data_IF_523873279058
#
_entry.id   IF_523873279058
#
_cell.length_a   1.000
_cell.length_b   1.000
_cell.length_c   1.000
_cell.angle_alpha   90.00
_cell.angle_beta   90.00
_cell.angle_gamma   90.00
#
_symmetry.space_group_name_H-M   'P 1'
#
loop_
_entity.id
_entity.type
_entity.pdbx_description
1 polymer ?
#
# COMPACT_ATOMS: atom_id res chain seq x y z
N UNK A 1 -25.17 1.00 -32.47
CA UNK A 1 -24.20 1.23 -32.52
C UNK A 1 -24.24 2.76 -33.24
N UNK A 2 -23.91 4.10 -31.87
CA UNK A 2 -23.97 5.14 -32.35
C UNK A 2 -23.00 5.74 -32.67
N UNK A 3 -22.82 6.63 -34.15
CA UNK A 3 -21.17 6.90 -35.21
C UNK A 3 -21.57 8.74 -34.28
N UNK A 4 -20.04 8.53 -33.76
CA UNK A 4 -19.68 9.62 -33.14
C UNK A 4 -19.89 10.81 -34.10
N UNK A 5 -19.97 11.21 -35.14
CA UNK A 5 -20.26 11.77 -36.39
C UNK A 5 -21.63 12.38 -35.89
N UNK A 6 -22.50 12.09 -35.41
CA UNK A 6 -23.98 12.32 -35.17
C UNK A 6 -23.89 13.55 -33.93
N UNK A 7 -23.16 13.28 -33.14
CA UNK A 7 -23.13 14.21 -31.69
C UNK A 7 -22.12 15.93 -31.83
N UNK A 8 -21.51 15.49 -33.36
CA UNK A 8 -20.61 16.73 -33.70
C UNK A 8 -21.77 18.00 -34.22
N UNK A 9 -22.78 17.56 -35.23
CA UNK A 9 -23.60 17.79 -35.77
C UNK A 9 -24.62 19.05 -35.24
N UNK A 10 -24.94 18.21 -33.53
CA UNK A 10 -25.88 19.12 -32.69
C UNK A 10 -25.50 20.44 -32.49
N UNK A 11 -24.34 20.37 -32.48
CA UNK A 11 -23.71 21.51 -31.53
C UNK A 11 -22.96 22.86 -32.29
N UNK A 12 -23.34 22.76 -34.00
CA UNK A 12 -23.20 24.16 -34.80
C UNK A 12 -24.27 24.74 -35.30
N UNK A 13 -25.13 25.27 -34.64
CA UNK A 13 -26.51 25.36 -34.63
C UNK A 13 -27.03 27.01 -34.07
N UNK A 14 -26.68 27.76 -33.12
CA UNK A 14 -26.91 28.96 -32.81
C UNK A 14 -26.04 30.15 -32.67
N UNK A 15 -25.71 30.85 -33.28
CA UNK A 15 -25.18 32.16 -34.01
C UNK A 15 -26.34 33.47 -34.04
N UNK A 16 -26.03 34.23 -33.22
CA UNK A 16 -27.26 35.28 -33.27
C UNK A 16 -27.11 36.27 -31.96
N UNK A 17 -26.46 37.51 -32.53
CA UNK A 17 -25.82 38.64 -32.16
C UNK A 17 -24.97 39.03 -30.79
N UNK A 18 -24.30 40.32 -30.91
CA UNK A 18 -23.07 40.57 -30.30
C UNK A 18 -22.85 41.42 -28.89
N UNK A 19 -22.72 41.35 -28.01
CA UNK A 19 -22.48 42.61 -26.96
C UNK A 19 -20.70 41.91 -26.74
N UNK A 20 -19.68 42.95 -26.95
CA UNK A 20 -18.50 43.71 -26.23
C UNK A 20 -18.17 43.47 -24.95
N UNK A 21 -17.10 42.91 -24.76
CA UNK A 21 -16.24 43.33 -23.99
C UNK A 21 -16.25 43.15 -22.23
N UNK A 22 -15.29 42.36 -21.62
CA UNK A 22 -14.02 42.49 -21.08
C UNK A 22 -13.46 41.47 -20.33
N UNK A 23 -12.62 40.25 -21.33
CA UNK A 23 -11.69 39.33 -20.71
C UNK A 23 -10.92 39.76 -20.69
N UNK A 24 -10.30 39.94 -19.35
CA UNK A 24 -8.99 40.28 -18.61
C UNK A 24 -8.56 38.70 -18.79
N UNK A 25 -7.41 38.20 -19.06
CA UNK A 25 -6.56 36.87 -19.86
C UNK A 25 -6.10 36.85 -18.04
N UNK A 26 -7.30 36.16 -17.11
CA UNK A 26 -7.13 35.36 -15.85
C UNK A 26 -6.47 34.12 -16.39
N UNK A 27 -5.17 34.37 -15.83
CA UNK A 27 -4.27 33.26 -15.90
C UNK A 27 -4.25 32.36 -14.68
N UNK A 28 -4.71 31.31 -15.20
CA UNK A 28 -5.22 30.11 -14.40
C UNK A 28 -3.89 29.46 -14.88
N UNK A 29 -3.08 29.98 -13.68
CA UNK A 29 -1.86 29.20 -13.45
C UNK A 29 -2.63 27.68 -12.08
N UNK A 30 -2.80 26.81 -12.81
CA UNK A 30 -3.32 25.45 -12.22
C UNK A 30 -2.22 24.96 -11.53
N UNK A 31 -2.31 25.80 -10.37
CA UNK A 31 -1.05 25.53 -8.95
C UNK A 31 -2.07 24.32 -7.85
N UNK A 32 -1.59 22.94 -8.64
CA UNK A 32 -2.24 21.96 -7.76
C UNK A 32 -2.19 21.74 -6.65
N UNK A 33 -1.50 22.53 -5.37
CA UNK A 33 -1.37 22.41 -4.06
C UNK A 33 -2.40 22.73 -3.20
N UNK A 34 -2.35 22.05 -2.17
CA UNK A 34 -3.06 21.88 -0.86
C UNK A 34 -3.03 23.55 -0.05
N UNK A 35 -2.37 24.42 -0.52
CA UNK A 35 -2.49 26.34 -0.98
C UNK A 35 -3.61 26.23 -1.42
N UNK A 36 -4.12 26.25 -2.42
CA UNK A 36 -4.97 26.63 -3.42
C UNK A 36 -6.75 26.19 -2.64
N UNK A 37 -6.99 25.17 -1.92
CA UNK A 37 -7.88 24.89 -1.33
C UNK A 37 -7.73 25.91 -0.10
N UNK A 38 -7.13 25.55 1.01
CA UNK A 38 -6.88 26.81 2.11
C UNK A 38 -7.40 28.17 1.45
N UNK A 39 -6.33 28.99 0.49
CA UNK A 39 -6.69 29.82 -0.02
C UNK A 39 -8.45 30.14 -0.79
N UNK A 40 -9.34 29.30 -1.33
CA UNK A 40 -10.01 29.02 -1.29
C UNK A 40 -11.46 28.93 -0.48
N UNK A 41 -11.33 28.73 0.83
CA UNK A 41 -11.49 28.34 2.02
C UNK A 41 -11.57 29.89 2.94
N UNK A 42 -10.74 30.77 2.53
CA UNK A 42 -10.44 31.85 2.71
C UNK A 42 -11.53 32.47 1.78
N UNK A 43 -11.19 32.68 1.23
CA UNK A 43 -12.32 33.73 -0.16
C UNK A 43 -13.65 32.81 -0.12
N UNK A 44 -14.08 31.70 0.18
CA UNK A 44 -15.73 31.36 0.24
C UNK A 44 -16.61 31.81 1.26
N UNK A 45 -17.48 32.26 0.04
CA UNK A 45 -18.77 33.46 1.12
C UNK A 45 -19.58 32.43 1.80
N UNK A 46 -19.52 33.29 2.96
CA UNK A 46 -20.78 33.07 4.06
C UNK A 46 -22.57 32.28 4.04
N UNK A 47 -22.94 32.06 2.57
CA UNK A 47 -24.03 31.17 1.92
C UNK A 47 -23.52 30.03 1.65
N UNK A 48 -22.52 29.03 1.66
CA UNK A 48 -21.70 27.99 0.96
C UNK A 48 -22.63 26.59 2.20
N UNK A 49 -23.16 25.55 1.61
CA UNK A 49 -23.34 24.55 2.92
C UNK A 49 -22.55 23.63 3.42
N UNK A 50 -21.27 24.17 2.99
CA UNK A 50 -19.78 23.62 3.41
C UNK A 50 -20.01 24.03 5.11
N UNK A 51 -20.15 25.27 5.24
CA UNK A 51 -20.63 25.54 6.51
C UNK A 51 -21.15 24.80 7.55
N UNK A 52 -21.29 23.56 7.66
CA UNK A 52 -21.45 22.19 8.49
C UNK A 52 -20.56 21.55 8.74
N UNK A 53 -19.36 21.47 7.80
CA UNK A 53 -18.31 20.74 8.56
C UNK A 53 -17.34 22.15 8.66
N UNK A 54 -17.39 23.22 8.63
CA UNK A 54 -16.81 24.11 9.10
C UNK A 54 -17.24 24.97 10.46
N UNK A 55 -18.55 24.22 10.82
CA UNK A 55 -19.53 25.07 12.07
C UNK A 55 -18.65 24.95 13.86
N UNK A 56 -18.02 23.91 13.45
CA UNK A 56 -16.91 23.76 14.70
C UNK A 56 -15.87 25.21 14.73
N UNK A 57 -15.44 25.75 13.40
CA UNK A 57 -14.89 27.42 13.59
C UNK A 57 -15.65 28.26 13.20
N UNK A 58 -16.66 28.29 13.77
CA UNK A 58 -18.11 29.30 14.36
C UNK A 58 -16.95 29.85 15.38
N UNK A 59 -16.53 28.89 16.30
CA UNK A 59 -15.90 29.64 17.62
C UNK A 59 -14.95 30.78 17.36
N UNK A 60 -14.45 30.48 16.36
CA UNK A 60 -13.06 31.08 15.70
C UNK A 60 -13.44 32.28 14.91
N UNK A 61 -14.54 33.81 15.55
CA UNK A 61 -14.64 34.61 15.06
C UNK A 61 -13.50 35.47 14.12
N UNK A 62 -14.30 36.00 13.44
CA UNK A 62 -13.49 36.99 11.91
C UNK A 62 -12.50 37.37 12.53
N UNK A 63 -10.86 37.10 11.75
CA UNK A 63 -9.58 37.73 12.08
C UNK A 63 -8.94 36.80 11.53
N UNK A 64 -7.55 37.18 11.45
CA UNK A 64 -6.41 36.88 11.13
C UNK A 64 -6.03 35.36 11.70
N UNK A 65 -6.06 35.42 13.14
CA UNK A 65 -6.00 33.81 13.53
C UNK A 65 -7.23 33.09 13.32
N UNK A 66 -8.56 33.20 12.99
CA UNK A 66 -9.41 32.56 12.81
C UNK A 66 -9.05 31.79 11.56
N UNK A 67 -8.88 32.49 10.85
CA UNK A 67 -8.42 32.33 9.37
C UNK A 67 -6.87 31.03 8.89
N UNK A 68 -5.84 31.57 9.96
CA UNK A 68 -4.53 30.91 9.90
C UNK A 68 -4.88 29.14 10.89
N UNK A 69 -5.75 29.01 11.88
CA UNK A 69 -6.32 28.27 12.79
C UNK A 69 -7.04 27.56 11.61
N UNK A 70 -8.16 27.68 10.87
CA UNK A 70 -8.58 27.09 9.70
C UNK A 70 -7.53 26.18 8.82
N UNK A 71 -6.76 27.59 8.51
CA UNK A 71 -5.42 26.64 7.43
C UNK A 71 -4.99 25.90 8.20
N UNK A 72 -4.24 25.24 9.01
CA UNK A 72 -3.73 24.75 10.17
C UNK A 72 -5.05 23.17 10.11
N UNK A 73 -5.60 23.75 10.15
CA UNK A 73 -6.64 22.27 10.89
C UNK A 73 -6.75 21.59 9.27
N UNK A 74 -7.24 22.09 8.42
CA UNK A 74 -7.15 21.80 6.88
C UNK A 74 -5.96 20.91 6.45
N UNK A 75 -4.68 21.29 6.64
CA UNK A 75 -3.64 21.10 6.40
C UNK A 75 -2.98 19.76 7.40
N UNK A 76 -3.46 20.13 8.36
CA UNK A 76 -3.17 18.53 9.60
C UNK A 76 -4.56 17.35 9.40
N UNK A 77 -5.41 17.62 8.63
CA UNK A 77 -6.64 16.77 8.04
C UNK A 77 -5.92 16.32 6.78
N UNK A 78 -5.48 17.38 5.92
CA UNK A 78 -5.34 16.45 4.73
C UNK A 78 -3.86 15.81 4.53
N UNK A 79 -2.76 16.09 5.71
CA UNK A 79 -1.65 15.36 6.11
C UNK A 79 -1.66 14.11 7.03
N UNK A 80 -3.15 14.29 7.51
CA UNK A 80 -3.31 13.03 8.18
C UNK A 80 -4.09 11.86 7.35
N UNK A 81 -4.82 12.46 6.50
CA UNK A 81 -5.41 11.61 5.53
C UNK A 81 -4.41 10.67 4.35
N UNK A 82 -3.74 11.63 3.61
CA UNK A 82 -2.75 11.15 2.66
C UNK A 82 -1.61 11.23 2.81
N UNK A 83 -0.89 11.85 3.26
CA UNK A 83 0.53 11.96 3.57
C UNK A 83 0.64 10.70 4.60
N UNK A 84 0.53 10.50 5.98
CA UNK A 84 0.48 9.92 6.81
C UNK A 84 0.54 8.15 6.44
N UNK A 85 -0.60 7.78 5.72
CA UNK A 85 -0.62 6.83 5.24
C UNK A 85 0.58 6.39 4.20
N UNK A 86 0.86 7.01 3.23
CA UNK A 86 1.95 6.84 2.28
C UNK A 86 2.89 6.72 3.02
N UNK A 87 3.67 7.60 3.50
CA UNK A 87 4.57 7.37 4.87
C UNK A 87 4.58 6.27 5.64
N UNK A 88 3.93 5.56 6.00
CA UNK A 88 3.22 4.16 6.66
C UNK A 88 3.29 3.38 5.96
N UNK A 89 3.09 3.35 4.93
CA UNK A 89 3.33 2.53 3.54
C UNK A 89 4.86 2.46 3.05
N UNK A 90 5.60 3.28 2.82
CA UNK A 90 6.38 3.67 2.83
C UNK A 90 7.53 2.80 3.55
N UNK A 91 7.41 2.89 5.12
CA UNK A 91 8.52 2.56 6.20
C UNK A 91 8.07 1.54 6.39
N UNK A 92 6.65 0.60 6.44
CA UNK A 92 6.52 -0.66 6.48
C UNK A 92 6.98 -1.35 5.11
N UNK A 93 7.16 -1.10 3.88
CA UNK A 93 7.30 -1.83 2.51
C UNK A 93 8.88 -1.13 2.89
N UNK A 94 9.98 -0.38 3.04
CA UNK A 94 11.61 -0.46 3.46
C UNK A 94 11.97 -1.54 4.46
N UNK A 95 11.28 -1.57 5.63
CA UNK A 95 11.01 -3.00 6.17
C UNK A 95 11.36 -3.88 5.82
N UNK A 96 10.25 -4.38 5.21
CA UNK A 96 9.80 -5.53 4.65
C UNK A 96 11.28 -5.99 3.30
N UNK A 97 11.26 -4.81 2.61
CA UNK A 97 12.60 -4.90 1.56
C UNK A 97 13.53 -5.44 2.41
N UNK A 98 13.62 -4.55 3.25
CA UNK A 98 15.35 -4.67 3.52
C UNK A 98 15.38 -6.39 4.19
N UNK A 99 14.38 -6.39 4.87
CA UNK A 99 14.34 -7.81 5.56
C UNK A 99 14.25 -9.25 4.36
N UNK A 100 13.96 -8.73 3.59
CA UNK A 100 13.51 -9.62 1.74
C UNK A 100 15.31 -9.97 1.20
N UNK A 101 16.15 -8.69 1.19
CA UNK A 101 17.50 -8.49 1.05
C UNK A 101 18.14 -9.38 2.00
N UNK A 102 18.06 -9.13 3.30
CA UNK A 102 18.63 -10.68 4.02
C UNK A 102 18.39 -11.60 3.77
N UNK A 103 17.21 -11.94 3.69
CA UNK A 103 16.62 -13.17 2.88
C UNK A 103 17.26 -13.41 1.62
N UNK A 104 17.14 -12.64 0.89
CA UNK A 104 18.15 -13.27 -0.90
C UNK A 104 19.74 -13.65 -0.04
N UNK A 105 19.68 -12.85 0.44
CA UNK A 105 21.26 -13.25 0.98
C UNK A 105 22.00 -14.77 1.71
N UNK A 106 20.93 -14.97 2.45
CA UNK A 106 20.75 -15.99 3.17
C UNK A 106 20.81 -17.60 1.76
N UNK A 107 19.60 -17.06 1.40
CA UNK A 107 19.09 -17.89 0.48
C UNK A 107 20.35 -18.45 -0.82
N UNK A 108 21.37 -17.40 -1.12
CA UNK A 108 22.44 -17.76 -2.03
C UNK A 108 23.32 -18.49 -1.09
N UNK A 109 23.77 -18.03 0.01
CA UNK A 109 24.61 -18.87 0.95
C UNK A 109 23.82 -20.38 0.87
N UNK A 110 22.78 -20.70 1.61
CA UNK A 110 22.15 -22.11 1.19
C UNK A 110 22.67 -23.06 -0.27
N UNK A 111 22.12 -21.89 -1.22
CA UNK A 111 22.18 -22.72 -2.52
C UNK A 111 24.24 -22.84 -2.84
N UNK A 112 24.66 -22.29 -2.10
CA UNK A 112 25.99 -22.72 -2.44
C UNK A 112 26.41 -23.51 -1.33
N UNK A 113 26.38 -23.78 -0.43
CA UNK A 113 26.22 -25.04 0.25
C UNK A 113 25.92 -26.37 -0.19
N UNK A 114 24.14 -26.07 -0.96
CA UNK A 114 23.73 -27.26 -1.73
C UNK A 114 24.71 -27.55 -2.83
N UNK A 115 25.15 -26.64 -3.57
CA UNK A 115 25.87 -26.90 -4.77
C UNK A 115 27.49 -27.90 -4.47
N UNK A 116 28.02 -27.48 -2.92
CA UNK A 116 29.30 -27.94 -2.63
C UNK A 116 28.39 -29.64 -2.16
N UNK A 117 27.39 -29.56 -1.46
CA UNK A 117 27.54 -31.00 -1.13
C UNK A 117 26.83 -31.87 -2.10
N UNK A 118 26.53 -31.32 -3.10
CA UNK A 118 26.28 -32.40 -4.45
C UNK A 118 27.69 -32.40 -5.46
N UNK A 119 28.76 -31.56 -5.29
CA UNK A 119 29.65 -31.85 -6.01
C UNK A 119 30.69 -32.80 -5.02
N UNK A 120 30.95 -32.44 -3.85
CA UNK A 120 31.83 -33.06 -3.16
C UNK A 120 31.07 -33.35 -1.39
N UNK A 121 30.11 -34.38 -1.55
CA UNK A 121 29.64 -35.10 -0.15
C UNK A 121 30.90 -34.78 0.67
N UNK A 122 32.01 -35.45 0.73
CA UNK A 122 33.06 -35.95 1.73
C UNK A 122 33.58 -34.04 1.84
N UNK A 123 33.49 -33.50 1.48
CA UNK A 123 33.97 -32.34 1.74
C UNK A 123 33.19 -31.15 3.20
N UNK A 124 31.60 -31.95 3.03
CA UNK A 124 30.94 -31.57 4.14
C UNK A 124 30.68 -31.84 5.40
N UNK A 125 31.87 -33.17 5.21
CA UNK A 125 31.99 -33.64 6.80
C UNK A 125 33.57 -33.10 7.40
N UNK A 126 34.01 -32.30 6.71
CA UNK A 126 35.66 -31.66 7.02
C UNK A 126 34.85 -30.99 8.28
N UNK A 127 35.54 -30.92 9.23
CA UNK A 127 35.63 -30.05 10.80
C UNK A 127 35.09 -28.55 10.57
N UNK A 128 35.65 -27.87 9.72
CA UNK A 128 35.61 -26.64 9.04
C UNK A 128 34.21 -26.37 8.18
N UNK A 129 33.72 -26.98 7.34
CA UNK A 129 32.51 -26.92 6.88
C UNK A 129 31.07 -27.61 7.60
N UNK A 130 31.54 -28.50 8.92
CA UNK A 130 30.61 -28.54 9.68
C UNK A 130 30.08 -27.11 10.80
N UNK A 131 31.50 -26.61 10.77
CA UNK A 131 31.44 -24.84 11.24
C UNK A 131 30.42 -24.15 10.87
N UNK A 132 30.80 -23.92 9.26
CA UNK A 132 30.13 -23.09 8.36
C UNK A 132 28.38 -23.60 8.42
N UNK A 133 28.08 -24.57 8.78
CA UNK A 133 26.63 -25.36 8.41
C UNK A 133 25.79 -24.63 10.06
N UNK A 134 26.96 -25.14 10.98
CA UNK A 134 26.46 -24.86 12.32
C UNK A 134 25.94 -23.25 12.16
N UNK A 135 26.96 -22.36 11.53
CA UNK A 135 26.61 -21.12 11.78
C UNK A 135 25.51 -20.42 10.99
N UNK A 136 25.07 -21.09 9.56
CA UNK A 136 24.05 -21.15 8.69
C UNK A 136 22.76 -21.55 9.26
N UNK A 137 22.63 -22.83 10.05
CA UNK A 137 21.68 -22.98 11.33
C UNK A 137 21.43 -21.99 11.97
N UNK A 138 22.34 -21.20 12.96
CA UNK A 138 22.17 -19.91 13.62
C UNK A 138 21.58 -18.88 13.25
N UNK A 139 22.12 -18.52 12.19
CA UNK A 139 21.79 -17.64 11.02
C UNK A 139 20.19 -17.64 10.50
N UNK A 140 19.54 -18.82 10.23
CA UNK A 140 18.58 -19.17 9.92
C UNK A 140 17.49 -19.03 11.45
N UNK A 141 18.37 -19.52 12.40
CA UNK A 141 17.13 -19.05 13.76
C UNK A 141 17.14 -18.03 14.10
N UNK A 142 18.47 -17.00 14.01
CA UNK A 142 18.43 -15.09 14.12
C UNK A 142 17.29 -14.88 13.17
N UNK A 143 17.43 -15.45 12.13
CA UNK A 143 16.50 -14.84 10.95
C UNK A 143 14.85 -14.72 11.06
N UNK A 144 14.54 -16.27 11.77
CA UNK A 144 13.69 -16.66 12.01
C UNK A 144 12.67 -15.70 12.80
N UNK A 145 13.78 -15.15 13.81
CA UNK A 145 13.38 -14.63 15.54
C UNK A 145 13.33 -12.76 14.78
N UNK A 146 14.24 -12.50 14.44
CA UNK A 146 14.20 -11.17 13.27
C UNK A 146 12.77 -11.31 12.80
N UNK A 147 12.06 -12.30 12.17
CA UNK A 147 11.04 -11.93 11.03
C UNK A 147 9.68 -11.89 11.96
N UNK A 148 9.42 -12.87 12.97
CA UNK A 148 8.75 -12.76 14.14
C UNK A 148 8.40 -11.20 14.98
N UNK A 149 9.68 -10.62 15.16
CA UNK A 149 9.79 -9.25 15.67
C UNK A 149 9.60 -8.17 14.82
N UNK A 150 9.51 -8.75 13.27
CA UNK A 150 9.04 -7.36 12.17
C UNK A 150 7.58 -7.66 12.42
N UNK A 151 7.51 -9.04 12.20
CA UNK A 151 5.61 -8.79 12.31
C UNK A 151 5.03 -8.67 13.23
N UNK A 152 5.75 -8.73 14.21
CA UNK A 152 4.72 -8.44 15.75
C UNK A 152 4.90 -6.65 15.60
N UNK A 153 5.53 -6.03 15.26
CA UNK A 153 6.01 -4.83 14.87
C UNK A 153 4.91 -3.66 13.87
N UNK A 154 4.84 -4.83 12.62
CA UNK A 154 4.04 -4.48 11.63
C UNK A 154 2.80 -4.60 11.79
N UNK A 155 2.76 -5.69 12.47
CA UNK A 155 1.03 -5.99 11.83
C UNK A 155 0.26 -5.33 12.48
N UNK A 156 0.50 -4.70 13.71
CA UNK A 156 -0.76 -3.83 14.16
C UNK A 156 -0.65 -2.34 13.15
N UNK A 157 0.06 -2.01 12.48
CA UNK A 157 0.09 -1.04 12.17
C UNK A 157 -0.32 -0.76 10.89
N UNK A 158 0.16 -2.24 9.65
CA UNK A 158 -0.64 -2.68 8.78
C UNK A 158 -1.83 -3.11 8.73
N UNK A 159 -2.35 -3.41 9.99
CA UNK A 159 -4.29 -3.33 10.28
C UNK A 159 -4.48 -1.97 10.47
N UNK A 160 -4.21 -1.50 11.39
CA UNK A 160 -4.81 0.37 11.40
C UNK A 160 -4.48 0.80 9.74
N UNK A 161 -4.17 0.80 9.00
CA UNK A 161 -3.16 1.44 7.81
C UNK A 161 -4.23 0.78 6.85
N UNK A 162 -4.60 -0.50 6.27
CA UNK A 162 -6.01 -1.02 5.88
C UNK A 162 -6.93 -0.60 6.22
N UNK A 163 -7.53 -0.71 7.44
CA UNK A 163 -8.73 0.22 7.77
C UNK A 163 -9.20 1.57 7.22
N UNK A 164 -8.15 1.82 7.64
CA UNK A 164 -8.08 3.51 7.27
C UNK A 164 -8.07 3.83 5.89
N UNK A 165 -7.03 2.99 4.93
CA UNK A 165 -7.45 3.67 3.45
C UNK A 165 -8.95 2.58 2.71
N UNK A 166 -9.38 1.52 3.65
CA UNK A 166 -10.70 1.16 3.29
C UNK A 166 -11.98 1.80 3.56
N UNK A 167 -11.78 2.67 4.62
CA UNK A 167 -12.84 3.62 5.22
C UNK A 167 -12.23 4.78 4.35
N UNK A 168 -11.21 5.59 3.82
CA UNK A 168 -10.82 6.60 3.36
C UNK A 168 -11.26 6.07 1.48
N UNK A 169 -11.16 5.24 0.63
CA UNK A 169 -11.54 4.77 -0.38
C UNK A 169 -13.15 4.40 -0.48
N UNK A 170 -13.31 4.01 0.56
CA UNK A 170 -15.22 4.23 0.52
C UNK A 170 -15.96 5.36 0.62
N UNK A 171 -15.39 6.14 1.59
CA UNK A 171 -16.01 7.40 1.99
C UNK A 171 -15.33 8.33 0.42
N UNK A 172 -14.70 8.18 -0.24
CA UNK A 172 -14.25 9.43 -1.38
C UNK A 172 -15.09 8.65 -2.95
N UNK A 173 -15.43 7.16 -2.60
CA UNK A 173 -16.30 6.34 -3.90
C UNK A 173 -17.66 6.69 -3.47
N UNK A 174 -18.01 7.20 -2.34
CA UNK A 174 -19.44 7.65 -2.21
C UNK A 174 -20.22 9.12 -2.38
N UNK A 175 -18.37 9.86 -2.11
CA UNK A 175 -18.67 11.34 -2.59
C UNK A 175 -18.89 11.27 -3.76
N UNK A 176 -18.00 10.74 -4.77
CA UNK A 176 -18.05 11.02 -6.52
C UNK A 176 -18.55 10.19 -6.28
N UNK A 177 -19.82 8.95 -5.93
CA UNK A 177 -20.59 8.63 -6.52
C UNK A 177 -22.51 9.33 -6.46
N UNK A 178 -22.50 10.02 -5.46
CA UNK A 178 -23.75 11.19 -4.64
C UNK A 178 -23.26 11.93 -5.17
N UNK A 179 -21.95 12.76 -5.65
CA UNK A 179 -22.08 14.39 -6.39
C UNK A 179 -22.67 14.48 -7.91
N UNK A 180 -23.77 15.29 -8.00
CA UNK A 180 -24.47 15.31 -9.22
C UNK A 180 -23.36 15.88 -10.20
N UNK A 181 -23.85 15.34 -11.06
CA UNK A 181 -22.48 15.89 -12.58
C UNK A 181 -22.70 17.38 -12.88
N UNK A 182 -23.30 18.73 -12.34
CA UNK A 182 -23.81 19.51 -12.56
C UNK A 182 -22.75 20.12 -11.56
N UNK A 183 -22.22 19.78 -9.79
CA UNK A 183 -21.99 20.26 -9.06
C UNK A 183 -20.16 20.07 -9.24
N UNK A 184 -19.47 19.04 -10.24
CA UNK A 184 -18.07 18.47 -10.33
C UNK A 184 -17.24 19.96 -10.68
N UNK A 185 -16.72 20.56 -9.49
CA UNK A 185 -15.31 21.61 -10.15
C UNK A 185 -14.24 20.46 -10.40
N UNK A 186 -13.45 21.06 -11.78
CA UNK A 186 -12.25 19.67 -12.19
C UNK A 186 -10.96 19.77 -10.71
N UNK A 187 -11.08 21.04 -10.39
CA UNK A 187 -9.78 20.34 -8.56
C UNK A 187 -10.82 19.37 -7.95
N UNK A 188 -12.07 18.99 -7.97
CA UNK A 188 -12.86 18.15 -7.10
C UNK A 188 -12.84 16.80 -7.66
N UNK A 189 -12.80 16.55 -8.44
CA UNK A 189 -12.76 15.36 -9.69
C UNK A 189 -11.17 14.98 -9.61
N UNK A 190 -10.30 15.78 -10.14
CA UNK A 190 -8.71 15.77 -9.83
C UNK A 190 -8.20 15.05 -8.84
N UNK A 191 -8.66 15.24 -7.55
CA UNK A 191 -8.88 15.19 -5.98
C UNK A 191 -8.91 13.32 -6.14
N UNK A 192 -10.37 13.64 -6.02
CA UNK A 192 -10.86 12.01 -5.97
C UNK A 192 -10.44 11.52 -6.44
N UNK A 193 -9.96 11.56 -7.81
CA UNK A 193 -9.24 10.71 -9.08
C UNK A 193 -8.01 10.06 -7.88
N UNK A 194 -7.08 11.14 -7.78
CA UNK A 194 -6.22 10.77 -6.87
C UNK A 194 -5.99 10.28 -5.84
N UNK A 195 -6.68 10.27 -5.13
CA UNK A 195 -7.22 9.61 -3.82
C UNK A 195 -7.89 8.24 -4.39
N UNK A 196 -8.47 7.67 -5.46
CA UNK A 196 -8.90 6.39 -5.71
C UNK A 196 -7.82 5.54 -6.21
N UNK A 197 -6.98 6.35 -6.67
CA UNK A 197 -5.78 5.62 -7.07
C UNK A 197 -4.79 5.65 -6.28
N UNK A 198 -4.04 6.24 -5.37
CA UNK A 198 -3.12 6.30 -4.49
C UNK A 198 -3.56 5.23 -3.24
N UNK A 199 -4.77 5.41 -3.06
CA UNK A 199 -5.54 4.30 -1.81
C UNK A 199 -5.35 3.38 -2.30
N UNK A 200 -5.30 2.83 -3.22
CA UNK A 200 -4.85 0.89 -3.93
C UNK A 200 -3.81 0.95 -3.78
N UNK A 201 -3.06 1.74 -4.65
CA UNK A 201 -1.60 1.70 -4.75
C UNK A 201 -0.99 1.69 -3.80
N UNK A 202 -1.32 1.95 -2.70
CA UNK A 202 -0.18 1.74 -1.39
C UNK A 202 -0.41 0.61 -0.42
N UNK A 203 -1.91 -0.08 -0.85
CA UNK A 203 -1.99 -1.15 -0.15
C UNK A 203 -1.34 -2.24 -1.05
N UNK A 204 -1.09 -2.03 -2.36
CA UNK A 204 -0.63 -3.35 -3.30
C UNK A 204 0.98 -3.14 -3.32
N UNK A 205 1.57 -1.55 -2.63
CA UNK A 205 3.09 -1.55 -2.75
C UNK A 205 3.54 -2.92 -1.34
N UNK A 206 2.62 -1.93 -0.16
CA UNK A 206 3.18 -3.04 0.95
C UNK A 206 2.74 -4.73 0.30
N UNK A 207 1.49 -5.09 -0.07
CA UNK A 207 1.31 -6.15 -0.12
C UNK A 207 2.21 -6.74 -1.16
N UNK A 208 2.90 -6.51 -2.33
CA UNK A 208 4.19 -6.65 -3.38
C UNK A 208 5.21 -7.17 -2.80
N UNK A 209 5.47 -6.02 -1.65
CA UNK A 209 6.78 -6.31 -0.70
C UNK A 209 6.42 -7.55 0.09
N UNK A 210 5.45 -7.98 0.62
CA UNK A 210 5.10 -8.58 1.48
C UNK A 210 5.11 -10.01 0.86
N UNK A 211 4.45 -10.14 -0.38
CA UNK A 211 5.05 -11.19 -1.16
C UNK A 211 6.09 -11.66 -1.97
N UNK A 212 6.92 -10.88 -2.23
CA UNK A 212 8.71 -11.16 -2.29
C UNK A 212 9.29 -11.67 -1.24
N UNK A 213 8.60 -11.75 0.49
CA UNK A 213 9.33 -12.75 1.62
C UNK A 213 8.70 -14.01 1.08
N UNK A 214 7.57 -14.21 0.89
CA UNK A 214 6.84 -15.35 0.31
C UNK A 214 7.47 -16.30 -0.31
N UNK A 215 7.90 -15.55 -1.59
CA UNK A 215 8.56 -16.29 -2.56
C UNK A 215 9.78 -16.52 -2.51
N UNK A 216 10.69 -15.85 -1.47
CA UNK A 216 12.24 -16.35 -1.13
C UNK A 216 12.10 -17.03 -0.12
N UNK A 217 10.89 -17.20 0.62
CA UNK A 217 10.62 -18.44 1.62
C UNK A 217 10.69 -20.19 1.01
N UNK A 218 9.69 -19.34 0.00
CA UNK A 218 9.41 -20.69 -0.77
C UNK A 218 10.05 -21.93 -1.67
N UNK A 219 11.38 -20.64 -2.10
CA UNK A 219 12.58 -21.22 -2.65
C UNK A 219 13.14 -21.75 -1.57
N UNK A 220 13.63 -20.65 -0.14
CA UNK A 220 14.52 -21.25 1.10
C UNK A 220 13.94 -23.05 1.03
N UNK A 221 12.88 -23.28 1.25
CA UNK A 221 12.48 -24.37 1.66
C UNK A 221 12.36 -25.40 0.57
N UNK A 222 12.61 -25.15 -0.99
CA UNK A 222 12.50 -26.30 -2.00
C UNK A 222 14.49 -26.30 -1.51
N UNK A 223 15.29 -25.36 -1.67
CA UNK A 223 16.59 -25.77 -1.41
C UNK A 223 17.14 -26.45 0.23
N UNK A 224 16.25 -25.97 1.06
CA UNK A 224 16.42 -27.11 1.85
C UNK A 224 15.92 -28.59 2.06
N UNK A 225 14.77 -28.60 1.07
CA UNK A 225 14.75 -29.75 0.77
C UNK A 225 15.54 -30.64 -0.27
N UNK A 226 15.77 -30.06 -1.00
CA UNK A 226 17.31 -30.63 -2.12
C UNK A 226 18.26 -31.26 -1.19
N UNK A 227 18.58 -30.14 -0.19
CA UNK A 227 20.14 -30.49 0.62
C UNK A 227 19.72 -31.67 1.91
N UNK A 228 18.65 -31.39 1.97
CA UNK A 228 18.36 -32.54 2.88
C UNK A 228 18.59 -34.01 2.17
N UNK A 229 17.26 -34.08 0.70
CA UNK A 229 17.33 -35.21 0.35
C UNK A 229 19.04 -35.45 -0.09
N UNK A 230 19.32 -34.78 -0.67
CA UNK A 230 21.39 -34.97 -1.09
C UNK A 230 21.57 -35.46 0.07
N UNK A 231 21.76 -35.17 1.05
CA UNK A 231 22.41 -35.66 2.35
C UNK A 231 22.25 -36.98 2.85
N UNK A 232 21.00 -37.02 2.78
CA UNK A 232 20.22 -38.42 3.11
C UNK A 232 20.97 -39.84 1.71
N UNK A 233 21.30 -39.48 0.92
CA UNK A 233 21.53 -40.48 -0.03
C UNK A 233 23.06 -40.74 0.30
N UNK A 234 23.87 -39.99 0.90
CA UNK A 234 25.56 -39.99 0.75
C UNK A 234 26.00 -40.53 2.32
N UNK A 235 25.30 -40.69 3.23
CA UNK A 235 25.64 -41.69 3.93
C UNK A 235 24.74 -41.13 5.69
N UNK A 236 24.71 -42.29 6.43
CA UNK A 236 24.19 -42.06 7.87
C UNK A 236 24.83 -41.45 8.59
N UNK A 237 26.05 -40.95 8.49
CA UNK A 237 27.16 -40.14 9.26
C UNK A 237 26.77 -38.65 9.73
N UNK A 238 25.68 -38.36 8.68
CA UNK A 238 25.43 -36.80 8.92
C UNK A 238 23.56 -36.81 9.74
N UNK A 239 23.33 -37.43 10.64
CA UNK A 239 22.02 -38.00 11.34
C UNK A 239 21.47 -36.53 12.14
N UNK A 240 23.28 -35.56 13.07
CA UNK A 240 22.85 -34.71 13.31
C UNK A 240 22.42 -33.11 12.58
N UNK A 241 23.31 -33.50 11.44
CA UNK A 241 23.34 -32.23 10.07
C UNK A 241 21.91 -32.04 9.82
N UNK A 242 21.14 -33.89 9.18
CA UNK A 242 20.10 -34.10 8.50
C UNK A 242 19.08 -33.50 9.33
N UNK A 243 18.92 -33.62 11.06
CA UNK A 243 17.90 -33.65 12.11
C UNK A 243 17.75 -31.81 12.21
N UNK A 244 18.80 -31.29 12.36
CA UNK A 244 19.33 -29.95 12.37
C UNK A 244 18.22 -29.05 10.93
N UNK A 245 18.64 -29.60 9.91
CA UNK A 245 17.89 -28.95 8.34
C UNK A 245 16.44 -29.25 8.47
N UNK A 246 15.97 -30.57 9.19
CA UNK A 246 14.62 -30.87 9.24
C UNK A 246 14.15 -29.60 10.22
N UNK A 247 14.23 -29.61 11.33
CA UNK A 247 14.00 -28.82 12.26
C UNK A 247 14.02 -27.58 11.60
N UNK A 248 14.64 -27.04 10.64
CA UNK A 248 15.05 -25.50 9.90
C UNK A 248 13.71 -25.72 9.20
N UNK A 249 13.40 -26.53 8.15
CA UNK A 249 12.19 -27.03 6.92
C UNK A 249 10.91 -27.06 7.72
N UNK A 250 10.80 -27.74 9.02
CA UNK A 250 9.72 -27.51 10.03
C UNK A 250 9.16 -26.33 10.44
N UNK A 251 9.90 -25.49 10.58
CA UNK A 251 10.24 -24.02 11.04
C UNK A 251 9.71 -22.91 10.00
N UNK A 252 8.31 -23.43 9.47
CA UNK A 252 8.26 -21.84 8.42
C UNK A 252 7.71 -20.73 9.11
N UNK A 253 8.25 -19.77 8.20
CA UNK A 253 8.35 -18.47 8.71
C UNK A 253 7.02 -17.55 8.52
N UNK A 254 7.00 -17.25 9.46
CA UNK A 254 5.34 -16.43 9.96
C UNK A 254 5.14 -16.12 8.13
N UNK A 255 4.10 -15.51 7.99
CA UNK A 255 2.89 -15.03 6.79
C UNK A 255 2.54 -13.81 7.48
N UNK A 256 3.31 -13.15 6.81
CA UNK A 256 2.96 -11.19 7.44
C UNK A 256 1.31 -11.10 7.26
N UNK A 257 0.91 -10.97 8.29
CA UNK A 257 -0.66 -10.44 8.55
C UNK A 257 -0.93 -9.76 8.94
N UNK A 258 -2.16 -8.58 8.76
CA UNK A 258 -2.44 -7.29 9.78
C UNK A 258 -3.50 -7.87 10.63
N UNK A 259 -2.66 -7.65 11.58
CA UNK A 259 -3.68 -7.53 12.71
C UNK A 259 -3.65 -9.61 13.29
N UNK A 260 -3.04 -10.02 12.36
CA UNK A 260 -3.24 -11.53 12.34
C UNK A 260 -4.79 -11.87 11.98
N UNK A 261 -5.95 -11.03 11.47
CA UNK A 261 -6.76 -11.62 11.11
C UNK A 261 -6.59 -11.35 9.58
N UNK A 262 -6.17 -10.70 8.46
CA UNK A 262 -5.44 -10.64 6.85
C UNK A 262 -4.59 -10.81 6.29
N UNK A 263 -4.19 -11.87 5.56
CA UNK A 263 -2.70 -12.03 4.97
C UNK A 263 -2.63 -11.14 4.19
N UNK A 264 -1.13 -10.10 4.14
CA UNK A 264 -0.70 -9.10 3.42
C UNK A 264 -0.55 -9.29 2.04
N UNK A 265 -1.64 -10.64 1.50
CA UNK A 265 -1.21 -11.33 -0.14
C UNK A 265 -2.12 -10.47 -1.36
N UNK A 266 -1.49 -10.35 -2.20
CA UNK A 266 -2.27 -9.75 -3.06
C UNK A 266 -4.11 -9.87 -3.69
N UNK A 267 -3.96 -11.00 -3.15
CA UNK A 267 -5.43 -11.58 -3.05
C UNK A 267 -6.18 -11.51 -1.93
N UNK A 268 -5.84 -10.90 -0.99
CA UNK A 268 -6.88 -10.25 -0.10
C UNK A 268 -6.65 -8.61 -0.74
N UNK A 269 -5.95 -8.08 -1.37
CA UNK A 269 -5.60 -6.73 -1.20
C UNK A 269 -6.98 -6.64 -2.54
N UNK A 270 -7.15 -7.19 -3.49
CA UNK A 270 -7.74 -7.26 -4.16
C UNK A 270 -9.51 -7.50 -4.13
N UNK A 271 -9.61 -8.44 -3.10
CA UNK A 271 -10.66 -8.56 -3.08
C UNK A 271 -11.25 -7.81 -2.16
N UNK A 272 -10.79 -7.14 -1.15
CA UNK A 272 -10.50 -5.93 -0.91
C UNK A 272 -11.61 -4.68 -1.45
N UNK A 273 -10.38 -4.50 -2.21
CA UNK A 273 -10.61 -3.15 -3.42
C UNK A 273 -12.03 -3.49 -3.81
N UNK A 274 -12.27 -4.88 -4.33
CA UNK A 274 -13.64 -5.63 -5.14
C UNK A 274 -14.76 -4.99 -4.15
N UNK A 275 -14.84 -5.26 -2.75
CA UNK A 275 -15.78 -5.53 -1.97
C UNK A 275 -16.22 -4.35 -1.76
N UNK A 276 -15.09 -3.08 -1.13
CA UNK A 276 -15.27 -1.56 -1.01
C UNK A 276 -16.48 -1.11 -2.56
N UNK A 277 -15.99 -1.46 -3.86
CA UNK A 277 -16.39 -1.37 -5.22
C UNK A 277 -18.03 -1.85 -5.11
N UNK A 278 -17.97 -3.29 -4.81
CA UNK A 278 -19.07 -3.92 -4.84
C UNK A 278 -20.42 -3.11 -3.91
N UNK A 279 -20.29 -3.24 -2.69
CA UNK A 279 -20.81 -2.02 -1.91
C UNK A 279 -21.51 -0.42 -1.95
N UNK A 280 -20.57 -0.18 -2.65
CA UNK A 280 -20.43 1.06 -3.06
C UNK A 280 -21.33 1.22 -4.43
N UNK A 281 -21.06 0.70 -5.61
CA UNK A 281 -22.34 0.27 -6.35
C UNK A 281 -24.07 -0.38 -5.84
N UNK A 282 -23.99 -1.26 -5.28
CA UNK A 282 -25.03 -1.68 -4.60
C UNK A 282 -25.77 -0.24 -3.69
N UNK A 283 -25.24 0.58 -3.03
CA UNK A 283 -25.59 1.64 -2.06
C UNK A 283 -25.94 2.49 -3.70
N UNK A 284 -25.68 3.09 -4.94
CA UNK A 284 -26.14 3.54 -5.92
C UNK A 284 -27.02 3.24 -6.30
N UNK A 285 -27.35 1.95 -6.60
CA UNK A 285 -28.45 1.00 -6.95
C UNK A 285 -29.70 0.98 -6.33
N UNK A 286 -29.43 1.74 -4.49
CA UNK A 286 -30.60 1.68 -4.03
C UNK A 286 -31.40 2.87 -3.54
N UNK A 287 -30.39 4.14 -4.71
CA UNK A 287 -30.92 5.30 -4.14
C UNK A 287 -31.51 5.83 -5.06
N UNK A 288 -32.05 4.93 -6.12
CA UNK A 288 -33.82 4.68 -7.53
C UNK A 288 -34.47 4.44 -6.93
#
# INVERSE_FOLDING_TARGET
MISVKDIQRRWSGRSGDPEVSCWLPSQRVISWTPMHRSVSALTMPSTCPLRFFYNFYGVFQDGTSGILTRFFIIHLAYSYQFVYPCLVAMMCGILIFEFSEFLTGYQKRLDYLYATAQRCPSALLEANNRDKMRDDIRMHTRLFKTMRQLQDAISHICFAFICNQAITLFCFLSDFMLTEEKDFSIPKICENIFIIVSAPCSLFGISFCASGIRERHEKLQATLSLLIDTLLEDHKSFAGVILSLNNMKKKAFPVLSAGGIADLSPKFMISLIGTIFTYGLLILNLKK
#
